data_IF_371022580865
#
_entry.id   IF_371022580865
#
_cell.length_a   1.000
_cell.length_b   1.000
_cell.length_c   1.000
_cell.angle_alpha   90.00
_cell.angle_beta   90.00
_cell.angle_gamma   90.00
#
_symmetry.space_group_name_H-M   'P 1'
#
loop_
_entity.id
_entity.type
_entity.pdbx_description
1 polymer ?
#
# COMPACT_ATOMS: atom_id res chain seq x y z
N UNK A 1 0.80 -5.57 24.65
CA UNK A 1 1.03 -5.12 23.16
C UNK A 1 1.54 -6.00 22.35
N UNK A 2 1.49 -6.70 21.14
CA UNK A 2 2.31 -7.48 20.18
C UNK A 2 2.68 -7.11 19.18
N UNK A 3 4.24 -7.37 19.02
CA UNK A 3 4.68 -6.70 17.66
C UNK A 3 5.06 -7.40 16.53
N UNK A 4 5.00 -7.38 15.77
CA UNK A 4 5.10 -8.42 14.26
C UNK A 4 6.32 -7.75 13.44
N UNK A 5 7.21 -8.32 12.73
CA UNK A 5 8.45 -7.80 11.87
C UNK A 5 8.33 -8.09 10.92
N UNK A 6 6.76 -8.40 10.63
CA UNK A 6 6.42 -7.94 8.91
C UNK A 6 5.30 -7.74 8.80
N UNK A 7 4.66 -6.82 7.96
CA UNK A 7 3.49 -6.57 7.42
C UNK A 7 2.42 -7.34 7.12
N UNK A 8 2.58 -8.89 6.50
CA UNK A 8 2.15 -9.82 6.31
C UNK A 8 1.26 -10.43 7.86
N UNK A 9 2.42 -10.35 8.76
CA UNK A 9 2.21 -10.90 10.02
C UNK A 9 1.75 -10.19 10.98
N UNK A 10 1.85 -8.83 11.09
CA UNK A 10 0.70 -7.84 11.63
C UNK A 10 -0.47 -7.60 11.11
N UNK A 11 -0.76 -7.47 9.68
CA UNK A 11 -1.99 -7.94 9.01
C UNK A 11 -3.31 -8.77 9.33
N UNK A 12 -2.25 -10.26 9.21
CA UNK A 12 -3.23 -11.53 10.27
C UNK A 12 -3.39 -11.08 11.33
N UNK A 13 -2.81 -10.86 12.33
CA UNK A 13 -2.97 -10.36 13.49
C UNK A 13 -3.98 -9.70 14.10
N UNK A 14 -3.82 -7.89 13.26
CA UNK A 14 -4.38 -6.97 13.49
C UNK A 14 -6.25 -7.46 12.49
N UNK A 15 -5.78 -8.03 11.51
CA UNK A 15 -7.56 -8.57 11.14
C UNK A 15 -8.26 -9.74 11.86
N UNK A 16 -7.83 -10.42 12.92
CA UNK A 16 -8.36 -11.37 13.67
C UNK A 16 -9.37 -10.30 14.73
N UNK A 17 -8.15 -9.46 15.54
CA UNK A 17 -8.46 -8.45 16.20
C UNK A 17 -9.93 -7.71 15.70
N UNK A 18 -10.17 -7.28 14.85
CA UNK A 18 -10.60 -6.22 13.98
C UNK A 18 -11.86 -6.62 13.72
N UNK A 19 -11.51 -7.47 13.19
CA UNK A 19 -12.94 -8.41 12.18
C UNK A 19 -13.07 -9.18 12.87
N UNK A 20 -13.76 -9.79 13.97
CA UNK A 20 -13.92 -10.98 15.01
C UNK A 20 -14.89 -12.02 14.44
N UNK A 21 -15.83 -11.73 13.68
CA UNK A 21 -16.57 -12.16 13.09
C UNK A 21 -16.08 -13.01 11.30
N UNK A 22 -15.43 -12.10 11.29
CA UNK A 22 -14.89 -12.38 9.71
C UNK A 22 -15.43 -11.90 8.57
N UNK A 23 -16.42 -10.96 8.70
CA UNK A 23 -17.54 -10.34 8.00
C UNK A 23 -16.79 -9.20 6.65
N UNK A 24 -15.59 -8.80 6.64
CA UNK A 24 -14.38 -8.29 5.83
C UNK A 24 -14.19 -9.31 4.63
N UNK A 25 -14.41 -9.09 3.58
CA UNK A 25 -14.34 -9.88 2.40
C UNK A 25 -13.11 -9.32 1.03
N UNK A 26 -13.08 -9.66 0.28
CA UNK A 26 -12.47 -8.92 -1.45
C UNK A 26 -13.00 -7.83 -1.55
N UNK A 27 -14.27 -8.13 -2.15
CA UNK A 27 -14.98 -6.51 -1.86
C UNK A 27 -14.96 -5.46 -1.21
N UNK A 28 -14.60 -5.72 0.07
CA UNK A 28 -14.54 -4.33 1.22
C UNK A 28 -13.44 -4.27 0.75
N UNK A 29 -12.73 -5.29 0.86
CA UNK A 29 -10.70 -4.41 0.78
C UNK A 29 -10.39 -3.54 -0.25
N UNK A 30 -11.29 -4.44 -1.36
CA UNK A 30 -11.08 -3.46 -3.31
C UNK A 30 -11.68 -2.16 -2.95
N UNK A 31 -12.68 -2.22 -2.37
CA UNK A 31 -13.11 -0.66 -2.20
C UNK A 31 -12.47 0.51 -0.87
N UNK A 32 -11.99 -0.46 -0.38
CA UNK A 32 -10.62 0.12 0.61
C UNK A 32 -9.58 0.66 0.26
N UNK A 33 -8.70 0.15 -0.72
CA UNK A 33 -7.86 0.27 -1.48
C UNK A 33 -7.84 1.56 -2.29
N UNK A 34 -9.46 1.14 -2.93
CA UNK A 34 -9.56 2.07 -4.14
C UNK A 34 -9.85 3.75 -3.25
N UNK A 35 -10.90 3.57 -2.21
CA UNK A 35 -10.27 5.05 -1.19
C UNK A 35 -9.19 5.79 -0.65
N UNK A 36 -8.17 4.69 0.27
CA UNK A 36 -7.10 4.97 0.12
C UNK A 36 -5.85 5.19 -1.07
N UNK A 37 -5.92 4.90 -2.41
CA UNK A 37 -5.55 5.65 -3.33
C UNK A 37 -5.91 6.99 -3.48
N UNK A 38 -7.24 7.19 -3.91
CA UNK A 38 -7.98 8.61 -3.88
C UNK A 38 -7.56 9.61 -2.84
N UNK A 39 -7.18 8.97 -1.60
CA UNK A 39 -6.62 9.94 -0.60
C UNK A 39 -5.64 10.50 -1.20
N UNK A 40 -4.36 9.65 -1.41
CA UNK A 40 -2.87 10.28 -1.96
C UNK A 40 -3.15 10.61 -2.50
N UNK A 41 -3.88 10.61 -3.81
CA UNK A 41 -4.12 11.33 -4.74
C UNK A 41 -4.67 12.69 -4.55
N UNK A 42 -5.39 12.59 -3.65
CA UNK A 42 -5.97 14.78 -3.34
C UNK A 42 -5.04 14.93 -2.42
N UNK A 43 -4.31 14.35 -1.56
CA UNK A 43 -2.98 15.01 -0.89
C UNK A 43 -1.57 15.51 -1.98
N UNK A 44 -1.78 14.16 -2.63
CA UNK A 44 -0.89 15.21 -3.78
C UNK A 44 -1.08 16.37 -4.38
N UNK A 45 -2.74 16.71 -4.81
CA UNK A 45 -3.05 17.56 -5.83
C UNK A 45 -3.00 18.98 -4.25
N UNK A 46 -3.18 18.73 -3.77
CA UNK A 46 -3.00 19.62 -2.40
C UNK A 46 -1.12 20.04 -2.85
N UNK A 47 -0.36 18.93 -2.37
CA UNK A 47 0.71 19.67 -2.52
C UNK A 47 0.98 20.59 -3.86
N UNK A 48 1.19 20.00 -4.85
CA UNK A 48 0.60 20.62 -6.37
C UNK A 48 0.50 21.92 -6.19
N UNK A 49 -1.09 21.91 -5.84
CA UNK A 49 -1.56 23.34 -5.52
C UNK A 49 -1.06 24.21 -4.90
N UNK A 50 -0.09 24.27 -3.86
CA UNK A 50 0.93 24.90 -3.24
C UNK A 50 2.05 25.02 -4.06
N UNK A 51 3.06 24.31 -5.08
CA UNK A 51 3.86 24.43 -5.24
C UNK A 51 3.73 25.45 -6.55
N UNK A 52 2.45 24.88 -7.46
CA UNK A 52 1.86 26.54 -8.49
C UNK A 52 1.37 27.94 -7.45
N UNK A 53 1.25 27.97 -6.89
CA UNK A 53 0.65 29.10 -5.88
C UNK A 53 -1.04 29.00 -5.93
N UNK A 54 -1.26 28.52 -6.32
CA UNK A 54 -2.95 28.17 -6.63
C UNK A 54 -3.58 27.99 -5.59
N UNK A 55 -4.54 28.69 -5.03
CA UNK A 55 -6.13 28.61 -3.87
C UNK A 55 -6.56 27.51 -3.53
N UNK A 56 -6.63 27.45 -2.10
CA UNK A 56 -7.03 25.91 -1.40
C UNK A 56 -6.41 25.63 -0.44
N UNK A 57 -7.22 24.49 -0.02
CA UNK A 57 -6.71 23.51 1.16
C UNK A 57 -4.75 23.09 0.71
N UNK A 58 -4.85 22.74 1.75
CA UNK A 58 -2.60 22.84 1.37
C UNK A 58 -2.73 21.22 2.45
N UNK A 59 -1.70 20.55 2.65
CA UNK A 59 -1.24 19.23 3.18
C UNK A 59 0.22 19.28 3.37
N UNK A 60 1.00 18.46 3.85
CA UNK A 60 2.15 18.10 4.22
C UNK A 60 2.55 17.06 3.84
N UNK A 61 3.39 16.75 3.43
CA UNK A 61 4.54 15.55 2.29
C UNK A 61 4.42 14.43 3.89
N UNK A 62 4.66 14.40 5.47
CA UNK A 62 4.07 13.94 6.58
C UNK A 62 2.72 13.07 6.07
N UNK A 63 2.06 13.15 5.45
CA UNK A 63 0.53 13.80 5.00
C UNK A 63 0.63 12.83 4.26
N UNK A 64 1.07 13.10 3.22
CA UNK A 64 1.18 11.72 2.09
C UNK A 64 1.78 10.73 2.33
N UNK A 65 2.68 10.91 3.19
CA UNK A 65 3.92 9.67 3.71
C UNK A 65 2.25 8.52 4.48
N UNK A 66 1.90 9.04 5.24
CA UNK A 66 0.62 7.88 6.00
C UNK A 66 -0.20 7.70 4.68
N UNK A 67 -0.67 8.64 4.00
CA UNK A 67 -1.33 7.59 2.77
C UNK A 67 -0.70 6.85 1.99
N UNK A 68 0.13 7.17 1.78
CA UNK A 68 1.18 6.09 0.98
C UNK A 68 0.99 4.46 1.78
N UNK A 69 1.42 4.32 3.15
CA UNK A 69 1.01 3.45 4.10
C UNK A 69 0.07 2.81 3.99
N UNK A 70 -1.23 3.52 4.30
CA UNK A 70 -2.50 3.36 4.02
C UNK A 70 -2.68 2.28 2.83
N UNK A 71 -2.01 2.78 1.47
CA UNK A 71 -2.49 2.18 0.74
C UNK A 71 -1.06 0.68 0.33
N UNK A 72 -0.32 0.57 0.95
CA UNK A 72 0.15 -0.37 1.06
C UNK A 72 0.00 -1.55 2.00
N UNK A 73 -0.44 -1.07 3.17
CA UNK A 73 -1.55 -1.56 4.19
C UNK A 73 -2.06 -2.26 3.67
N UNK A 74 -3.28 -1.68 2.99
CA UNK A 74 -4.40 -2.06 2.49
C UNK A 74 -4.06 -2.88 1.36
N UNK A 75 -3.30 -2.85 -0.18
CA UNK A 75 -2.92 -3.82 -0.90
C UNK A 75 -2.47 -5.40 -0.33
N UNK A 76 -1.28 -5.02 0.80
CA UNK A 76 -1.39 -6.61 1.30
C UNK A 76 -2.62 -6.74 2.17
N UNK A 77 -3.30 -6.45 2.35
CA UNK A 77 -4.38 -7.23 2.77
C UNK A 77 -5.28 -7.85 2.02
N UNK A 78 -5.56 -7.34 0.88
CA UNK A 78 -5.57 -8.43 -0.08
C UNK A 78 -5.21 -9.09 -0.68
N UNK A 79 -3.74 -9.03 -0.59
CA UNK A 79 -2.61 -9.91 -1.46
C UNK A 79 -2.53 -11.09 -0.19
N UNK A 80 -2.51 -11.20 1.26
CA UNK A 80 -3.17 -11.86 2.24
C UNK A 80 -4.30 -12.87 1.81
N UNK A 81 -5.64 -11.86 1.32
CA UNK A 81 -6.80 -12.55 1.34
C UNK A 81 -6.77 -13.53 0.18
N UNK A 82 -5.70 -13.92 -0.60
CA UNK A 82 -5.42 -14.72 -1.80
C UNK A 82 -4.22 -15.12 -1.79
N UNK A 83 -3.42 -15.29 -0.60
CA UNK A 83 -2.19 -16.07 -0.21
C UNK A 83 -1.47 -16.14 -1.33
N UNK A 84 -1.51 -14.42 -1.30
CA UNK A 84 -0.52 -13.99 -2.26
C UNK A 84 0.90 -13.92 -1.76
N UNK A 85 2.20 -14.54 -1.93
CA UNK A 85 3.58 -13.15 -1.11
C UNK A 85 3.45 -11.89 -1.96
N UNK A 86 3.34 -11.18 -1.49
CA UNK A 86 3.16 -9.89 -2.28
C UNK A 86 5.06 -9.40 -2.48
N UNK A 87 5.62 -9.33 -1.35
CA UNK A 87 7.24 -9.55 -2.20
C UNK A 87 7.61 -9.93 -2.77
N UNK A 88 7.10 -11.40 -2.94
CA UNK A 88 7.92 -12.08 -4.29
C UNK A 88 7.17 -11.29 -5.45
N UNK A 89 5.73 -10.98 -5.10
CA UNK A 89 5.25 -11.00 -6.69
C UNK A 89 5.87 -9.46 -6.89
N UNK A 90 5.92 -7.87 -6.11
CA UNK A 90 6.73 -7.21 -6.51
C UNK A 90 7.99 -7.25 -6.75
N UNK A 91 8.69 -8.56 -6.24
CA UNK A 91 10.37 -8.33 -7.30
C UNK A 91 9.89 -8.79 -8.38
N UNK A 92 9.15 -10.23 -8.24
CA UNK A 92 9.19 -10.71 -10.01
C UNK A 92 8.35 -9.80 -11.23
N UNK A 93 7.69 -8.83 -10.77
CA UNK A 93 7.14 -7.87 -11.78
C UNK A 93 8.14 -6.86 -11.57
N UNK A 94 9.08 -6.10 -11.15
CA UNK A 94 9.69 -5.08 -11.17
C UNK A 94 10.70 -5.72 -11.77
N UNK A 95 11.15 -6.67 -11.97
CA UNK A 95 12.53 -7.57 -12.68
C UNK A 95 11.92 -7.69 -14.30
N UNK A 96 10.96 -8.20 -14.52
CA UNK A 96 9.82 -8.47 -15.57
C UNK A 96 10.06 -6.93 -16.35
N UNK A 97 9.54 -6.25 -15.55
CA UNK A 97 9.82 -4.92 -16.48
C UNK A 97 11.16 -4.11 -16.86
N UNK A 98 11.67 -4.56 -16.03
CA UNK A 98 13.46 -4.11 -16.15
C UNK A 98 13.65 -4.75 -17.63
N UNK A 99 13.74 -6.26 -17.97
CA UNK A 99 13.90 -6.92 -18.56
C UNK A 99 13.54 -6.50 -19.99
N UNK A 100 12.39 -6.43 -19.62
CA UNK A 100 11.29 -5.70 -21.21
C UNK A 100 11.78 -4.83 -21.79
N UNK A 101 12.18 -3.92 -21.35
CA UNK A 101 12.63 -2.59 -21.12
C UNK A 101 14.02 -2.40 -21.53
N UNK A 102 14.94 -3.32 -21.32
CA UNK A 102 16.17 -3.46 -21.67
C UNK A 102 17.01 -2.89 -20.43
N UNK A 103 16.83 -2.77 -19.17
CA UNK A 103 17.02 -2.05 -18.06
C UNK A 103 17.95 -3.54 -17.25
N UNK A 104 19.17 -2.79 -16.75
CA UNK A 104 19.89 -3.83 -15.80
C UNK A 104 19.47 -3.88 -14.48
N UNK A 105 18.54 -2.92 -13.91
CA UNK A 105 18.24 -2.62 -12.23
C UNK A 105 17.60 -4.15 -11.91
N UNK A 106 17.75 -4.41 -11.08
CA UNK A 106 16.97 -5.74 -10.69
C UNK A 106 16.22 -5.25 -9.01
N UNK A 107 15.47 -6.19 -8.59
CA UNK A 107 14.91 -6.00 -7.22
C UNK A 107 14.66 -7.64 -6.45
N UNK A 108 15.62 -7.70 -5.03
CA UNK A 108 15.32 -8.78 -4.71
C UNK A 108 14.81 -8.50 -3.19
N UNK A 109 13.99 -8.97 -2.76
CA UNK A 109 13.88 -8.30 -1.42
C UNK A 109 14.80 -9.54 -0.33
N UNK A 110 15.03 -8.62 0.91
CA UNK A 110 15.73 -9.36 2.01
C UNK A 110 15.04 -10.68 2.24
N UNK A 111 15.88 -11.07 3.13
CA UNK A 111 15.30 -12.50 3.49
C UNK A 111 14.54 -12.03 4.70
N UNK A 112 13.88 -13.22 4.98
CA UNK A 112 12.64 -12.54 6.29
C UNK A 112 12.95 -14.10 7.40
#
# INVERSE_FOLDING_TARGET
>A
MTTHTTLRAANVARQREWDKEGWIDAAYRGNELAGEVGEACNVIKKLERERHGIMGSRATVGELADELADVIICADLIAMQYGIDLDAAVARKFNATSEKVGLDTRFQPADR
#
